data_IF_860003147048
#
_entry.id   IF_860003147048
#
_cell.length_a   1.000
_cell.length_b   1.000
_cell.length_c   1.000
_cell.angle_alpha   90.00
_cell.angle_beta   90.00
_cell.angle_gamma   90.00
#
_symmetry.space_group_name_H-M   'P 1'
#
loop_
_entity.id
_entity.type
_entity.pdbx_description
1 polymer ?
#
# COMPACT_ATOMS: atom_id res chain seq x y z
N UNK A 1 -34.38 -17.21 -11.25
CA UNK A 1 -34.49 -16.08 -10.31
C UNK A 1 -34.30 -16.70 -8.67
N UNK A 2 -35.63 -17.74 -8.71
CA UNK A 2 -35.63 -18.57 -7.08
C UNK A 2 -33.85 -18.87 -6.48
N UNK A 3 -33.23 -19.78 -7.27
CA UNK A 3 -31.75 -20.22 -6.74
C UNK A 3 -31.07 -19.03 -6.15
N UNK A 4 -31.11 -17.77 -6.59
CA UNK A 4 -30.01 -16.71 -6.04
C UNK A 4 -30.80 -16.49 -4.68
N UNK A 5 -31.94 -16.38 -4.88
CA UNK A 5 -32.58 -15.86 -3.54
C UNK A 5 -32.28 -16.86 -2.18
N UNK A 6 -32.78 -18.03 -3.13
CA UNK A 6 -32.39 -19.38 -1.80
C UNK A 6 -30.79 -19.44 -1.55
N UNK A 7 -30.26 -19.06 -2.40
CA UNK A 7 -28.41 -19.15 -1.95
C UNK A 7 -28.28 -18.06 -1.08
N UNK A 8 -28.69 -17.03 -1.03
CA UNK A 8 -28.44 -15.64 -0.06
C UNK A 8 -29.28 -15.96 1.55
N UNK A 9 -30.45 -16.50 1.27
CA UNK A 9 -30.81 -16.96 2.90
C UNK A 9 -30.35 -18.11 3.12
N UNK A 10 -29.65 -19.33 2.26
CA UNK A 10 -28.74 -20.15 3.03
C UNK A 10 -27.58 -19.90 3.47
N UNK A 11 -26.79 -19.29 2.71
CA UNK A 11 -26.05 -18.37 3.10
C UNK A 11 -25.96 -17.11 4.40
N UNK A 12 -27.06 -16.87 4.97
CA UNK A 12 -27.47 -16.04 6.02
C UNK A 12 -27.31 -14.41 5.73
N UNK A 13 -27.55 -14.11 4.20
CA UNK A 13 -27.60 -12.42 3.89
C UNK A 13 -28.40 -12.18 3.94
N UNK A 14 -29.60 -12.87 3.72
CA UNK A 14 -31.47 -12.48 3.89
C UNK A 14 -32.10 -13.43 4.60
N UNK A 15 -33.10 -12.47 5.46
CA UNK A 15 -33.79 -13.07 6.25
C UNK A 15 -35.36 -13.07 5.82
N UNK A 16 -36.44 -14.13 5.61
CA UNK A 16 -37.93 -13.51 4.91
C UNK A 16 -38.38 -13.45 6.37
N UNK A 17 -38.99 -11.83 6.85
CA UNK A 17 -39.55 -11.28 7.73
C UNK A 17 -40.87 -11.24 7.69
N UNK A 18 -41.88 -12.19 8.35
CA UNK A 18 -43.60 -11.95 8.64
C UNK A 18 -44.26 -12.40 7.28
N UNK A 19 -45.38 -12.40 7.46
CA UNK A 19 -46.96 -13.46 6.41
C UNK A 19 -46.30 -12.68 5.18
N UNK A 20 -45.79 -12.08 4.83
CA UNK A 20 -45.93 -11.11 3.49
C UNK A 20 -44.76 -11.57 2.40
N UNK A 21 -43.76 -12.32 2.65
CA UNK A 21 -42.57 -12.76 1.94
C UNK A 21 -41.48 -11.07 1.69
N UNK A 22 -41.38 -10.57 2.85
CA UNK A 22 -40.52 -9.48 2.44
C UNK A 22 -39.02 -9.66 2.90
N UNK A 23 -38.33 -9.35 2.37
CA UNK A 23 -36.60 -9.84 2.52
C UNK A 23 -35.96 -8.62 3.13
N UNK A 24 -35.68 -9.49 4.50
CA UNK A 24 -34.77 -8.14 5.07
C UNK A 24 -33.24 -8.57 5.52
N UNK A 25 -32.14 -7.25 5.07
CA UNK A 25 -31.13 -7.71 5.06
C UNK A 25 -30.56 -8.35 6.39
N UNK A 26 -29.72 -9.32 6.82
CA UNK A 26 -29.30 -9.28 7.98
C UNK A 26 -28.14 -8.69 8.27
N UNK A 27 -27.64 -8.70 9.68
CA UNK A 27 -26.02 -8.24 10.17
C UNK A 27 -24.91 -8.56 8.97
N UNK A 28 -24.76 -9.76 8.69
CA UNK A 28 -23.96 -10.03 7.87
C UNK A 28 -24.00 -9.65 6.34
N UNK A 29 -24.60 -9.04 6.25
CA UNK A 29 -25.01 -8.18 5.11
C UNK A 29 -24.52 -7.37 5.12
N UNK A 30 -24.62 -6.66 5.98
CA UNK A 30 -24.42 -5.25 6.85
C UNK A 30 -23.30 -5.03 6.63
N UNK A 31 -22.40 -6.42 7.44
CA UNK A 31 -20.84 -6.30 7.54
C UNK A 31 -20.09 -6.70 6.27
N UNK A 32 -20.83 -7.14 5.56
CA UNK A 32 -20.24 -7.79 4.41
C UNK A 32 -20.06 -6.29 3.27
N UNK A 33 -20.79 -5.83 3.35
CA UNK A 33 -20.93 -4.70 2.30
C UNK A 33 -19.70 -3.57 2.87
N UNK A 34 -19.56 -3.24 4.27
CA UNK A 34 -19.26 -1.99 5.13
C UNK A 34 -17.48 -2.68 4.42
N UNK A 35 -17.18 -3.96 5.01
CA UNK A 35 -15.75 -5.09 4.68
C UNK A 35 -15.43 -3.98 2.72
N UNK A 36 -16.39 -4.78 2.43
CA UNK A 36 -16.31 -4.80 0.96
C UNK A 36 -15.88 -3.12 0.47
N UNK A 37 -16.57 -2.08 0.93
CA UNK A 37 -16.75 -0.84 0.73
C UNK A 37 -15.30 -0.21 1.05
N UNK A 38 -14.76 -0.54 2.40
CA UNK A 38 -13.84 -0.45 3.25
C UNK A 38 -12.09 -0.90 2.10
N UNK A 39 -12.49 -2.04 1.73
CA UNK A 39 -11.47 -2.53 0.73
C UNK A 39 -11.54 -2.00 -0.85
N UNK A 40 -12.53 -1.68 -1.10
CA UNK A 40 -12.91 -0.63 -2.57
C UNK A 40 -12.24 0.65 -1.94
N UNK A 41 -12.28 1.29 -0.84
CA UNK A 41 -11.81 1.98 -0.65
C UNK A 41 -10.08 2.48 -0.62
N UNK A 42 -9.44 1.58 0.36
CA UNK A 42 -8.36 1.35 0.62
C UNK A 42 -7.43 0.64 -0.08
N UNK A 43 -8.24 -0.76 -0.68
CA UNK A 43 -7.34 -1.82 -1.32
C UNK A 43 -7.27 -1.28 -2.61
N UNK A 44 -7.53 -0.49 -3.57
CA UNK A 44 -7.08 0.40 -4.51
C UNK A 44 -6.51 1.83 -4.49
N UNK A 45 -5.57 1.67 -3.27
CA UNK A 45 -5.00 3.10 -2.87
C UNK A 45 -3.97 3.29 -3.94
N UNK A 46 -3.99 3.78 -5.04
CA UNK A 46 -3.21 4.01 -6.47
C UNK A 46 -2.92 4.90 -6.02
N UNK A 47 -1.42 5.04 -6.13
CA UNK A 47 -0.40 6.54 -6.38
C UNK A 47 -1.14 7.94 -6.53
N UNK A 48 -1.82 8.46 -5.74
CA UNK A 48 -2.49 9.76 -5.91
C UNK A 48 -1.79 10.37 -5.02
N UNK A 49 -1.96 12.14 -5.07
CA UNK A 49 -1.76 13.34 -4.49
C UNK A 49 -1.55 12.86 -2.99
N UNK A 50 0.18 13.17 -2.52
CA UNK A 50 0.72 13.09 -1.36
C UNK A 50 -0.24 13.61 -0.35
N UNK A 51 -0.50 12.81 0.67
CA UNK A 51 -1.28 12.95 2.07
C UNK A 51 -0.55 12.20 3.32
N UNK A 52 -1.35 11.67 3.87
CA UNK A 52 -1.30 11.09 5.89
C UNK A 52 -1.72 9.64 5.80
N UNK A 53 -1.84 8.84 4.67
CA UNK A 53 -1.89 7.38 4.96
C UNK A 53 -1.14 6.82 4.04
N UNK A 54 -0.62 5.98 4.74
CA UNK A 54 0.75 4.82 4.63
C UNK A 54 0.09 3.81 3.52
N UNK A 55 1.19 4.17 2.30
CA UNK A 55 0.78 2.63 1.27
C UNK A 55 1.48 2.20 1.13
N UNK A 56 1.59 1.00 0.61
CA UNK A 56 2.79 -0.31 0.80
C UNK A 56 3.46 -0.08 -0.47
N UNK A 57 3.23 1.21 -1.05
CA UNK A 57 4.48 1.45 -2.41
C UNK A 57 5.47 2.63 -1.97
N UNK A 58 7.12 1.95 -2.12
CA UNK A 58 7.96 3.00 -1.78
C UNK A 58 7.84 4.17 -3.18
N UNK A 59 8.01 5.21 -2.56
CA UNK A 59 8.21 6.66 -3.14
C UNK A 59 8.48 7.89 -2.35
N UNK A 60 8.22 8.90 -3.15
CA UNK A 60 8.80 10.76 -2.38
C UNK A 60 8.21 10.62 -1.72
N UNK A 61 8.27 10.29 -0.68
CA UNK A 61 7.27 11.21 0.93
C UNK A 61 8.79 11.39 1.49
N UNK A 62 8.23 11.46 3.10
CA UNK A 62 9.62 12.14 3.69
C UNK A 62 10.29 11.59 4.76
N UNK A 63 9.81 10.36 4.86
CA UNK A 63 10.28 9.21 5.79
C UNK A 63 10.75 8.27 5.55
N UNK A 64 12.34 8.12 5.49
CA UNK A 64 13.06 6.89 5.13
C UNK A 64 12.76 5.50 5.26
N UNK A 65 12.83 5.11 4.53
CA UNK A 65 12.84 3.24 4.87
C UNK A 65 13.89 2.46 5.14
N UNK A 66 13.89 1.67 5.64
CA UNK A 66 14.89 0.58 5.58
C UNK A 66 15.21 -0.25 4.36
N UNK A 67 14.50 -0.27 3.39
CA UNK A 67 14.82 -0.58 2.18
C UNK A 67 16.06 -0.03 1.42
N UNK A 68 16.87 -0.33 0.72
CA UNK A 68 18.14 0.01 0.20
C UNK A 68 17.97 -1.29 -1.16
N UNK A 69 18.33 0.07 -2.36
CA UNK A 69 18.70 -0.05 -3.78
C UNK A 69 19.55 0.28 -4.19
N UNK A 70 20.38 -0.22 -5.77
CA UNK A 70 21.20 0.54 -6.12
C UNK A 70 21.12 1.94 -7.04
N UNK A 71 21.61 3.01 -6.67
CA UNK A 71 21.45 4.23 -7.61
C UNK A 71 20.97 4.12 -8.62
N UNK A 72 20.04 4.77 -9.05
CA UNK A 72 19.40 5.37 -10.61
C UNK A 72 19.24 6.35 -10.84
N UNK A 73 19.65 6.47 -12.20
CA UNK A 73 19.59 8.23 -12.86
C UNK A 73 18.11 8.75 -12.08
N UNK A 74 18.15 9.88 -11.64
CA UNK A 74 16.84 10.53 -11.31
C UNK A 74 17.01 10.57 -9.60
N UNK A 75 18.19 9.54 -9.18
CA UNK A 75 17.75 10.02 -7.73
C UNK A 75 18.53 11.06 -7.49
N UNK A 76 17.72 11.72 -6.22
CA UNK A 76 18.51 12.84 -5.33
C UNK A 76 19.65 12.25 -4.65
N UNK A 77 20.60 13.25 -4.68
CA UNK A 77 22.02 13.17 -3.85
C UNK A 77 21.61 12.91 -1.89
N UNK A 78 20.37 13.47 -1.63
CA UNK A 78 20.18 12.92 0.04
C UNK A 78 19.41 11.84 -0.09
N UNK A 79 18.57 10.87 -1.13
CA UNK A 79 18.43 9.79 -0.90
C UNK A 79 19.79 8.49 -0.71
N UNK A 80 21.46 9.20 -1.04
CA UNK A 80 22.53 8.34 -1.38
C UNK A 80 23.39 8.39 0.43
N UNK A 81 23.03 6.63 0.62
CA UNK A 81 23.71 6.10 1.85
C UNK A 81 24.96 6.25 1.67
N UNK A 82 25.57 7.30 1.78
CA UNK A 82 27.19 7.54 1.60
C UNK A 82 28.38 6.67 2.39
N UNK A 83 27.56 5.91 3.28
CA UNK A 83 28.42 4.79 4.54
C UNK A 83 28.15 3.69 3.91
N UNK A 84 26.98 3.24 3.47
CA UNK A 84 27.35 2.04 2.80
C UNK A 84 27.88 2.24 1.36
N UNK A 85 28.13 3.03 0.34
CA UNK A 85 28.09 3.62 -0.97
C UNK A 85 29.88 3.19 -0.48
N UNK A 86 30.07 3.69 0.56
CA UNK A 86 31.84 4.43 0.85
C UNK A 86 32.38 2.59 0.99
N UNK A 87 31.20 2.10 2.03
CA UNK A 87 31.97 0.32 2.33
C UNK A 87 32.12 -0.43 1.03
N UNK A 88 30.57 -0.31 0.02
CA UNK A 88 31.10 -0.89 -1.06
C UNK A 88 32.01 -0.55 -2.09
N UNK A 89 32.25 0.57 -2.16
CA UNK A 89 33.40 0.59 -2.72
C UNK A 89 34.94 0.44 -2.30
N UNK A 90 34.90 0.17 -1.26
CA UNK A 90 36.08 -0.21 -0.21
C UNK A 90 35.84 -1.81 -0.38
N UNK A 91 35.33 -2.54 -0.63
CA UNK A 91 34.82 -3.99 -0.97
C UNK A 91 35.25 -4.09 -2.36
N UNK A 92 34.62 -3.65 -3.18
CA UNK A 92 35.02 -3.90 -4.69
C UNK A 92 36.67 -2.90 -4.87
N UNK A 93 37.11 -2.00 -4.99
CA UNK A 93 38.33 -1.17 -5.13
C UNK A 93 39.52 -1.33 -4.15
N UNK A 94 39.14 -1.69 -3.41
CA UNK A 94 40.34 -2.35 -2.05
C UNK A 94 41.14 -1.11 -1.59
N UNK A 95 41.86 -0.87 -0.37
CA UNK A 95 42.40 -0.06 0.47
C UNK A 95 43.27 0.78 -0.40
N UNK A 96 44.01 0.26 -1.53
CA UNK A 96 44.90 1.53 -1.74
C UNK A 96 44.90 2.30 -2.80
N UNK A 97 43.71 2.29 -3.40
CA UNK A 97 43.17 3.02 -4.55
C UNK A 97 41.45 3.37 -4.33
N UNK A 98 41.26 4.55 -3.82
CA UNK A 98 39.88 4.96 -3.53
C UNK A 98 39.38 5.21 -5.12
N UNK A 99 38.32 4.53 -4.91
CA UNK A 99 37.69 4.65 -6.12
C UNK A 99 36.00 4.39 -6.12
N UNK A 100 35.55 5.70 -6.39
CA UNK A 100 33.92 5.48 -6.05
C UNK A 100 32.88 5.36 -7.27
N UNK A 101 32.17 4.15 -8.02
CA UNK A 101 31.77 4.16 -9.06
C UNK A 101 30.36 4.55 -8.61
N UNK A 102 29.47 4.89 -9.85
CA UNK A 102 27.70 4.74 -9.92
C UNK A 102 27.53 3.46 -8.84
N UNK A 103 27.83 1.87 -9.36
CA UNK A 103 27.86 1.05 -9.04
C UNK A 103 27.82 0.53 -7.89
N UNK A 104 28.58 1.86 -6.98
CA UNK A 104 28.81 1.42 -5.65
C UNK A 104 27.80 2.14 -5.00
N UNK A 105 26.77 3.04 -5.56
CA UNK A 105 26.03 3.93 -4.63
C UNK A 105 24.65 3.41 -4.24
N UNK A 106 24.56 3.41 -2.93
CA UNK A 106 23.21 2.82 -2.20
C UNK A 106 22.06 3.76 -2.32
N UNK A 107 21.11 3.87 -2.50
CA UNK A 107 19.63 4.82 -1.79
C UNK A 107 19.23 4.38 -1.19
N UNK A 108 18.43 4.74 -0.09
CA UNK A 108 17.68 4.55 0.93
C UNK A 108 16.37 5.32 -0.20
N UNK A 109 15.23 3.86 -0.27
CA UNK A 109 13.91 4.58 -0.68
C UNK A 109 13.08 5.11 0.52
N UNK A 110 12.56 5.88 0.32
CA UNK A 110 11.42 6.63 1.24
C UNK A 110 9.99 6.08 1.44
N UNK A 111 9.47 6.43 2.58
CA UNK A 111 7.70 5.66 2.23
C UNK A 111 6.64 6.60 1.43
N UNK A 112 5.88 6.03 0.91
CA UNK A 112 4.64 6.70 0.02
C UNK A 112 3.85 7.12 0.79
N UNK A 113 3.28 7.94 1.34
CA UNK A 113 1.96 8.61 1.91
C UNK A 113 0.95 9.10 0.82
N UNK A 114 -0.08 8.56 1.24
CA UNK A 114 -1.54 9.52 -0.15
C UNK A 114 -2.35 10.07 0.72
N UNK A 115 -3.28 10.63 0.36
CA UNK A 115 -4.24 11.79 0.70
C UNK A 115 -5.16 10.83 0.60
N UNK A 116 -5.95 10.24 1.31
CA UNK A 116 -7.80 10.09 1.53
C UNK A 116 -8.96 11.35 2.11
N UNK A 117 -9.56 11.11 1.39
CA UNK A 117 -10.94 11.87 2.22
C UNK A 117 -12.24 11.51 2.28
N UNK A 118 -12.11 10.93 3.82
CA UNK A 118 -13.52 10.77 3.51
C UNK A 118 -14.39 11.21 4.66
N UNK A 119 -15.23 12.04 3.78
CA UNK A 119 -16.90 12.48 4.66
C UNK A 119 -17.55 11.84 5.25
N UNK A 120 -17.92 11.66 6.26
CA UNK A 120 -18.59 10.94 7.02
C UNK A 120 -20.32 11.79 7.06
N UNK A 121 -21.19 11.17 6.56
CA UNK A 121 -22.88 11.78 6.62
C UNK A 121 -23.36 10.92 7.58
#
# INVERSE_FOLDING_TARGET
MGDFIQELKDKGYIKEDGPGGDFTITAKTEQSIRRRSLEEIFGKLRKSRRGQHRTPLAGMGDEPTTDRREYQFGDTLDQIDMTDSLRNAQIRHGINDFKLTEDDLEVVENEYKTQTSTVLM
#
